data_IF_558853190917
#
_entry.id   IF_558853190917
#
_cell.length_a   1.000
_cell.length_b   1.000
_cell.length_c   1.000
_cell.angle_alpha   90.00
_cell.angle_beta   90.00
_cell.angle_gamma   90.00
#
_symmetry.space_group_name_H-M   'P 1'
#
loop_
_entity.id
_entity.type
_entity.pdbx_description
1 polymer ?
#
# COMPACT_ATOMS: atom_id res chain seq x y z
N UNK A 1 -7.99 -4.33 -0.83
CA UNK A 1 -8.33 -3.00 -0.91
C UNK A 1 -8.33 -2.14 -2.88
N UNK A 2 -9.17 -1.17 -3.27
CA UNK A 2 -8.75 -0.84 -4.11
C UNK A 2 -8.90 0.48 -3.55
N UNK A 3 -7.84 1.48 -4.20
CA UNK A 3 -7.15 2.73 -3.34
C UNK A 3 -6.82 3.43 -4.41
N UNK A 4 -7.32 5.12 -3.76
CA UNK A 4 -7.01 6.20 -4.38
C UNK A 4 -5.41 6.84 -4.21
N UNK A 5 -5.00 7.44 -4.55
CA UNK A 5 -3.13 7.97 -4.58
C UNK A 5 -3.13 8.58 -3.06
N UNK A 6 -4.22 9.58 -2.95
CA UNK A 6 -4.51 10.90 -2.66
C UNK A 6 -4.98 9.62 -0.72
N UNK A 7 -5.22 8.76 -0.81
CA UNK A 7 -5.59 7.95 0.56
C UNK A 7 -4.91 7.02 0.82
N UNK A 8 -3.83 6.25 0.29
CA UNK A 8 -3.28 4.81 0.32
C UNK A 8 -1.99 5.42 1.71
N UNK A 9 -1.93 6.20 1.84
CA UNK A 9 -1.16 6.59 3.22
C UNK A 9 -1.67 6.35 4.24
N UNK A 10 -3.16 7.17 4.26
CA UNK A 10 -3.87 7.44 5.28
C UNK A 10 -4.70 6.11 5.66
N UNK A 11 -4.53 4.92 4.71
CA UNK A 11 -5.46 3.56 4.58
C UNK A 11 -4.12 2.62 5.36
N UNK A 12 -3.12 2.88 4.79
CA UNK A 12 -2.15 1.96 5.40
C UNK A 12 -1.96 2.27 7.22
N UNK A 13 -1.59 3.61 7.48
CA UNK A 13 -2.11 3.94 8.87
C UNK A 13 -3.07 3.05 9.66
N UNK A 14 -4.33 3.74 9.16
CA UNK A 14 -5.27 3.36 9.46
C UNK A 14 -5.50 1.48 9.72
N UNK A 15 -4.76 0.77 8.73
CA UNK A 15 -5.33 -0.48 8.87
C UNK A 15 -3.62 -1.20 9.68
N UNK A 16 -2.44 -0.61 9.76
CA UNK A 16 -1.29 -0.74 10.72
C UNK A 16 -2.24 -0.65 12.16
N UNK A 17 -2.73 0.25 12.54
CA UNK A 17 -3.58 0.87 13.84
C UNK A 17 -4.55 -0.65 13.90
N UNK A 18 -5.57 -0.82 13.70
CA UNK A 18 -6.18 -2.05 13.11
C UNK A 18 -5.17 -3.58 12.69
N UNK A 19 -4.70 -3.72 12.77
CA UNK A 19 -4.17 -4.89 11.95
C UNK A 19 -2.48 -5.18 12.43
N UNK A 20 -1.98 -4.31 13.61
CA UNK A 20 -0.66 -4.81 13.80
C UNK A 20 0.24 -4.02 13.19
N UNK A 21 1.26 -3.73 13.67
CA UNK A 21 2.23 -3.21 12.78
C UNK A 21 3.21 -4.23 11.68
N UNK A 22 3.63 -5.37 12.51
CA UNK A 22 4.16 -6.35 12.01
C UNK A 22 3.19 -6.97 10.51
N UNK A 23 1.80 -6.66 9.99
CA UNK A 23 1.23 -7.04 8.90
C UNK A 23 1.48 -7.25 8.65
N UNK A 24 2.10 -7.50 7.19
CA UNK A 24 2.38 -7.87 5.90
C UNK A 24 1.44 -7.52 4.94
N UNK A 25 1.77 -6.56 3.95
CA UNK A 25 0.94 -6.06 2.74
C UNK A 25 1.94 -6.34 2.07
N UNK A 26 0.95 -5.99 0.62
CA UNK A 26 1.58 -5.57 -0.80
C UNK A 26 0.70 -4.81 -1.65
N UNK A 27 1.46 -3.56 -2.50
CA UNK A 27 0.34 -2.44 -3.07
C UNK A 27 1.33 -2.90 -4.51
N UNK A 28 -0.12 -3.11 -5.71
CA UNK A 28 0.47 -2.94 -6.76
C UNK A 28 -0.31 -1.73 -7.94
N UNK A 29 0.80 -1.07 -8.65
CA UNK A 29 0.34 -0.03 -9.56
C UNK A 29 0.10 -0.52 -11.27
N UNK A 30 -0.56 0.33 -11.82
CA UNK A 30 -0.53 0.20 -12.99
C UNK A 30 -0.02 -1.44 -13.48
N UNK A 31 -1.39 -2.14 -13.18
CA UNK A 31 -1.12 -3.58 -13.85
C UNK A 31 -1.41 -4.00 -15.48
N UNK A 32 -1.69 -2.86 -16.09
CA UNK A 32 -1.71 -3.09 -17.07
C UNK A 32 -0.83 -2.32 -18.25
N UNK A 33 0.41 -1.51 -17.94
CA UNK A 33 1.06 -1.26 -18.40
C UNK A 33 2.55 -1.65 -18.10
N UNK A 34 3.03 -1.50 -19.12
CA UNK A 34 4.53 -2.51 -19.49
C UNK A 34 5.35 -2.15 -18.42
N UNK A 35 5.27 -1.33 -17.29
CA UNK A 35 6.00 -0.51 -16.37
C UNK A 35 4.62 -1.30 -14.88
N UNK A 36 4.67 -2.18 -14.92
CA UNK A 36 3.97 -2.92 -13.14
C UNK A 36 4.95 -2.35 -12.34
N UNK A 37 4.50 -1.63 -10.74
CA UNK A 37 5.11 -2.01 -10.05
C UNK A 37 4.25 -2.71 -8.61
N UNK A 38 5.20 -3.20 -8.09
CA UNK A 38 5.02 -3.86 -7.00
C UNK A 38 6.08 -3.89 -5.33
N UNK A 39 4.89 -3.14 -4.44
CA UNK A 39 5.57 -2.63 -3.31
C UNK A 39 5.31 -4.00 -2.42
N UNK A 40 6.25 -4.70 -1.44
CA UNK A 40 6.09 -5.18 -0.51
C UNK A 40 6.84 -4.85 0.98
N UNK A 41 5.99 -5.09 2.02
CA UNK A 41 6.50 -4.99 3.48
C UNK A 41 5.55 -4.76 4.06
N UNK A 42 5.63 -4.34 5.28
CA UNK A 42 4.96 -3.59 6.75
C UNK A 42 4.24 -2.97 6.15
N UNK A 43 2.94 -2.93 6.52
CA UNK A 43 2.33 -1.62 7.03
C UNK A 43 2.45 -0.13 7.03
N UNK A 44 3.24 -0.24 8.30
CA UNK A 44 3.96 0.60 8.14
C UNK A 44 5.04 1.12 7.51
N UNK A 45 6.08 0.54 6.73
CA UNK A 45 6.90 0.61 6.05
C UNK A 45 6.74 1.07 5.05
N UNK A 46 5.62 0.59 4.39
CA UNK A 46 4.48 1.31 2.96
C UNK A 46 4.33 2.42 3.14
N UNK A 47 3.90 2.61 4.11
CA UNK A 47 2.93 3.87 4.28
C UNK A 47 4.44 5.54 4.68
N UNK A 48 5.56 4.89 5.24
CA UNK A 48 6.75 5.36 5.07
C UNK A 48 7.21 5.45 3.74
N UNK A 49 7.50 4.47 3.13
CA UNK A 49 7.64 4.16 1.36
C UNK A 49 6.73 5.42 0.92
N UNK A 50 5.48 5.09 0.51
CA UNK A 50 4.63 6.18 -0.46
C UNK A 50 4.13 7.75 -0.01
N UNK A 51 4.89 8.13 1.56
CA UNK A 51 5.09 9.23 1.84
C UNK A 51 6.15 9.98 1.57
N UNK A 52 7.70 9.40 1.26
CA UNK A 52 8.42 10.01 0.10
C UNK A 52 8.42 9.49 -1.15
N UNK A 53 7.41 8.54 -1.65
CA UNK A 53 7.26 8.70 -3.42
C UNK A 53 5.88 8.63 -3.43
N UNK A 54 5.50 9.81 -3.63
CA UNK A 54 4.18 10.62 -3.67
C UNK A 54 3.21 9.17 -5.04
N UNK A 55 2.47 8.84 -4.53
CA UNK A 55 1.77 7.81 -5.20
C UNK A 55 1.41 8.50 -6.82
N UNK A 56 1.18 7.73 -7.39
CA UNK A 56 0.28 7.93 -9.03
C UNK A 56 -0.87 6.35 -9.48
N UNK A 57 -1.61 7.63 -9.75
CA UNK A 57 -2.66 6.05 -10.41
C UNK A 57 -3.41 5.50 -9.74
N UNK A 58 -4.02 4.41 -9.69
CA UNK A 58 -5.39 3.40 -8.81
C UNK A 58 -3.86 2.48 -8.29
N UNK A 59 -4.32 1.96 -6.97
CA UNK A 59 -3.68 0.66 -6.50
C UNK A 59 -3.91 -0.18 -5.64
N UNK A 60 -3.88 -1.25 -5.89
CA UNK A 60 -4.31 -2.25 -5.58
C UNK A 60 -3.79 -2.89 -4.05
N UNK A 61 -4.35 -2.96 -2.99
CA UNK A 61 -3.71 -3.34 -1.53
C UNK A 61 -3.89 -4.57 -1.38
N UNK A 62 -3.24 -5.76 -0.99
CA UNK A 62 -3.15 -6.92 -0.46
C UNK A 62 -2.83 -7.15 0.96
N UNK A 63 -3.76 -6.80 1.54
CA UNK A 63 -2.88 -7.53 2.98
C UNK A 63 -3.49 -8.82 3.71
N UNK A 64 -2.41 -9.19 4.38
CA UNK A 64 -2.34 -10.43 4.63
C UNK A 64 -3.18 -10.80 5.65
N UNK A 65 -3.63 -12.51 5.81
CA UNK A 65 -4.84 -12.69 6.56
C UNK A 65 -4.09 -12.67 8.10
N UNK A 66 -5.58 -12.96 8.96
CA UNK A 66 -4.66 -13.33 10.50
C UNK A 66 -4.14 -14.32 10.54
#
# INVERSE_FOLDING_TARGET
FYESPHRIVRTLRELAEAFGADRQASISREISKLHEETVRGTLPELAAYFEQHPPKGEFVLCVAGA
#
